data_IF_489376428497
#
_entry.id   IF_489376428497
#
_cell.length_a   1.000
_cell.length_b   1.000
_cell.length_c   1.000
_cell.angle_alpha   90.00
_cell.angle_beta   90.00
_cell.angle_gamma   90.00
#
_symmetry.space_group_name_H-M   'P 1'
#
loop_
_entity.id
_entity.type
_entity.pdbx_description
1 polymer ?
#
# COMPACT_ATOMS: atom_id res chain seq x y z
N UNK A 1 3.69 -4.64 2.42
CA UNK A 1 2.62 -3.86 2.51
C UNK A 1 1.06 -4.57 1.95
N UNK A 2 1.40 -5.93 0.88
CA UNK A 2 0.84 -6.91 0.01
C UNK A 2 -0.31 -7.44 1.19
N UNK A 3 0.21 -7.82 2.22
CA UNK A 3 -0.06 -9.01 3.26
C UNK A 3 -0.79 -8.40 3.90
N UNK A 4 -1.34 -7.03 3.85
CA UNK A 4 -2.70 -6.29 4.60
C UNK A 4 -4.17 -6.33 4.10
N UNK A 5 -4.09 -6.66 2.62
CA UNK A 5 -5.43 -6.99 1.94
C UNK A 5 -6.11 -5.72 1.32
N UNK A 6 -5.10 -4.76 1.77
CA UNK A 6 -5.71 -3.18 1.24
C UNK A 6 -6.21 -3.32 -0.19
N UNK A 7 -6.03 -4.00 -1.09
CA UNK A 7 -5.93 -3.75 -2.45
C UNK A 7 -7.46 -5.03 -2.43
N UNK A 8 -7.66 -5.74 -1.59
CA UNK A 8 -9.14 -6.50 -1.88
C UNK A 8 -10.27 -6.20 -2.48
N UNK A 9 -10.56 -4.87 -1.86
CA UNK A 9 -11.88 -3.88 -2.09
C UNK A 9 -11.70 -3.67 -3.74
N UNK A 10 -10.41 -3.62 -4.03
CA UNK A 10 -10.14 -2.93 -5.34
C UNK A 10 -9.75 -3.90 -6.63
N UNK A 11 -9.76 -4.81 -6.17
CA UNK A 11 -9.75 -6.17 -7.34
C UNK A 11 -10.46 -5.91 -8.41
N UNK A 12 -11.57 -5.74 -8.09
CA UNK A 12 -12.91 -6.24 -9.22
C UNK A 12 -12.80 -4.69 -10.02
N UNK A 13 -12.23 -3.53 -10.16
CA UNK A 13 -11.24 -2.52 -10.77
C UNK A 13 -10.78 -3.24 -11.88
N UNK A 14 -10.53 -2.69 -12.91
CA UNK A 14 -9.90 -2.95 -13.94
C UNK A 14 -8.27 -1.80 -14.05
N UNK A 15 -8.57 -0.99 -12.96
CA UNK A 15 -7.84 -0.05 -12.87
C UNK A 15 -6.55 -0.56 -11.87
N UNK A 16 -5.20 0.04 -12.51
CA UNK A 16 -3.88 -0.38 -11.82
C UNK A 16 -4.21 0.35 -10.40
N UNK A 17 -3.66 -0.43 -9.45
CA UNK A 17 -3.69 -0.12 -7.86
C UNK A 17 -2.00 0.67 -7.56
N UNK A 18 -2.12 1.71 -6.88
CA UNK A 18 -0.62 1.70 -6.50
C UNK A 18 -0.97 1.72 -4.78
N UNK A 19 -0.03 1.12 -3.58
CA UNK A 19 -0.12 0.97 -2.56
C UNK A 19 0.89 1.63 -1.65
N UNK A 20 1.16 2.71 -0.87
CA UNK A 20 2.11 3.30 -0.37
C UNK A 20 1.96 3.26 1.28
N UNK A 21 2.68 2.74 1.94
CA UNK A 21 3.04 2.77 3.00
C UNK A 21 3.82 3.57 3.69
N UNK A 22 3.76 3.81 4.82
CA UNK A 22 4.55 4.42 6.24
C UNK A 22 4.87 4.18 7.40
N UNK A 23 6.11 4.12 7.53
CA UNK A 23 6.12 3.53 9.34
C UNK A 23 6.37 4.90 9.38
N UNK A 24 5.60 5.69 10.83
CA UNK A 24 5.62 6.83 11.36
C UNK A 24 6.15 6.62 12.76
N UNK A 25 7.29 6.80 13.65
CA UNK A 25 7.46 7.06 14.81
C UNK A 25 7.07 8.04 15.25
N UNK A 26 6.32 7.80 16.25
CA UNK A 26 5.74 9.23 17.09
C UNK A 26 6.65 9.75 18.01
N UNK A 27 7.65 8.62 18.49
CA UNK A 27 8.65 8.81 19.88
C UNK A 27 9.24 9.90 19.15
N UNK A 28 10.05 9.65 17.88
CA UNK A 28 10.97 10.13 16.79
C UNK A 28 10.25 11.52 15.88
N UNK A 29 9.24 11.35 15.98
CA UNK A 29 8.12 12.26 15.20
C UNK A 29 8.93 12.26 13.68
N UNK A 30 9.12 10.92 13.27
CA UNK A 30 9.72 10.84 11.41
C UNK A 30 8.93 9.71 11.49
N UNK A 31 9.32 9.54 9.63
CA UNK A 31 9.27 8.56 8.68
C UNK A 31 10.47 8.22 8.75
N UNK A 32 10.30 6.37 9.52
CA UNK A 32 11.09 5.63 9.83
C UNK A 32 11.59 4.98 8.69
N UNK A 33 10.75 4.40 7.79
CA UNK A 33 10.65 3.42 6.58
C UNK A 33 9.31 3.97 5.68
N UNK A 34 9.43 3.79 4.87
CA UNK A 34 7.95 4.30 3.49
C UNK A 34 8.67 2.89 2.11
N UNK A 35 7.25 1.84 1.95
CA UNK A 35 7.45 1.34 1.16
C UNK A 35 6.50 1.50 0.26
N UNK A 36 6.47 1.27 -1.28
CA UNK A 36 5.36 1.40 -2.57
C UNK A 36 5.46 0.15 -3.17
N UNK A 37 4.20 -0.60 -3.60
CA UNK A 37 3.96 -1.17 -4.29
C UNK A 37 2.82 -1.34 -5.55
N UNK A 38 3.24 -1.36 -6.47
CA UNK A 38 2.19 -1.52 -7.92
C UNK A 38 1.06 -2.65 -8.11
N UNK A 39 -0.08 -2.85 -8.09
CA UNK A 39 -0.71 -3.95 -8.33
C UNK A 39 -1.25 -3.92 -9.51
N UNK A 40 -1.33 -4.43 -10.56
CA UNK A 40 -2.28 -4.62 -11.39
C UNK A 40 -3.32 -5.04 -11.19
N UNK A 41 -4.59 -4.46 -11.49
CA UNK A 41 -5.59 -5.41 -11.66
C UNK A 41 -5.56 -6.28 -12.91
N UNK A 42 -5.27 -7.48 -12.55
CA UNK A 42 -5.34 -8.72 -13.21
C UNK A 42 -6.89 -9.46 -13.07
N UNK A 43 -7.59 -9.64 -14.59
CA UNK A 43 -8.90 -10.51 -14.61
C UNK A 43 -8.26 -11.54 -14.46
#
# INVERSE_FOLDING_TARGET
IREKGYTEKYRQSEKKIFLIGINFDTGQRRVTEWESETVDATT
#
